data_IF_034322647433
#
_entry.id   IF_034322647433
#
_cell.length_a   1.000
_cell.length_b   1.000
_cell.length_c   1.000
_cell.angle_alpha   90.00
_cell.angle_beta   90.00
_cell.angle_gamma   90.00
#
_symmetry.space_group_name_H-M   'P 1'
#
loop_
_entity.id
_entity.type
_entity.pdbx_description
1 polymer ?
#
# COMPACT_ATOMS: atom_id res chain seq x y z
N UNK A 1 -25.58 -20.07 7.20
CA UNK A 1 -24.84 -19.05 6.77
C UNK A 1 -23.87 -18.59 7.32
N UNK A 2 -22.68 -19.22 7.30
CA UNK A 2 -21.13 -19.16 7.83
C UNK A 2 -20.45 -17.81 6.97
N UNK A 3 -20.78 -16.48 8.13
CA UNK A 3 -19.89 -15.59 7.50
C UNK A 3 -18.39 -16.34 7.03
N UNK A 4 -18.00 -15.28 5.85
CA UNK A 4 -16.78 -15.24 5.82
C UNK A 4 -15.79 -14.19 6.10
N UNK A 5 -14.78 -14.81 7.15
CA UNK A 5 -13.95 -14.26 8.28
C UNK A 5 -13.29 -13.09 6.93
N UNK A 6 -13.15 -12.24 7.19
CA UNK A 6 -12.22 -11.29 5.76
C UNK A 6 -11.02 -11.12 6.13
N UNK A 7 -9.89 -12.06 5.14
CA UNK A 7 -8.68 -12.39 5.23
C UNK A 7 -7.91 -10.86 4.77
N UNK A 8 -6.87 -10.58 5.70
CA UNK A 8 -6.04 -9.39 4.54
C UNK A 8 -5.09 -9.64 3.63
N UNK A 9 -5.39 -8.87 2.88
CA UNK A 9 -4.70 -8.99 1.58
C UNK A 9 -3.78 -7.81 1.59
N UNK A 10 -2.27 -8.32 0.61
CA UNK A 10 -1.45 -7.22 0.67
C UNK A 10 -1.35 -6.49 -1.04
N UNK A 11 -1.71 -5.47 -0.77
CA UNK A 11 -1.49 -4.43 -2.47
C UNK A 11 -0.71 -3.85 -2.51
N UNK A 12 0.00 -3.75 -3.72
CA UNK A 12 0.95 -2.82 -4.09
C UNK A 12 0.00 -2.13 -4.94
N UNK A 13 0.06 -0.64 -4.78
CA UNK A 13 -0.95 0.29 -5.03
C UNK A 13 0.30 1.19 -5.77
N UNK A 14 0.28 1.41 -7.54
CA UNK A 14 0.97 2.60 -8.10
C UNK A 14 0.43 3.64 -8.19
N UNK A 15 0.73 4.96 -8.14
CA UNK A 15 0.47 6.06 -8.44
C UNK A 15 0.84 7.10 -9.82
N UNK A 16 0.47 7.62 -10.28
CA UNK A 16 0.87 8.90 -10.83
C UNK A 16 2.20 9.27 -10.90
N UNK A 17 3.36 9.31 -11.65
CA UNK A 17 4.76 9.81 -11.20
C UNK A 17 4.85 11.04 -11.02
N UNK A 18 3.92 11.95 -11.19
CA UNK A 18 4.11 13.06 -10.80
C UNK A 18 4.16 13.21 -8.79
N UNK A 19 3.30 12.20 -8.39
CA UNK A 19 2.56 11.58 -7.21
C UNK A 19 3.96 11.18 -6.86
N UNK A 20 4.00 10.21 -7.21
CA UNK A 20 5.43 9.56 -6.93
C UNK A 20 6.59 10.47 -6.59
N UNK A 21 6.86 10.94 -7.83
CA UNK A 21 8.04 12.00 -7.58
C UNK A 21 7.67 12.67 -5.93
N UNK A 22 6.70 13.45 -6.17
CA UNK A 22 6.48 14.69 -5.10
C UNK A 22 6.27 13.70 -3.44
N UNK A 23 6.48 12.99 -3.73
CA UNK A 23 6.11 11.97 -2.39
C UNK A 23 8.05 11.42 -2.12
N UNK A 24 8.79 11.02 -2.99
CA UNK A 24 9.44 10.05 -2.95
C UNK A 24 9.56 8.75 -2.93
N UNK A 25 8.31 7.99 -3.52
CA UNK A 25 8.01 6.78 -3.48
C UNK A 25 8.37 5.89 -4.87
N UNK A 26 9.24 4.85 -4.41
CA UNK A 26 9.55 4.03 -5.47
C UNK A 26 8.54 3.06 -5.98
N UNK A 27 8.33 3.55 -7.06
CA UNK A 27 6.99 2.85 -7.81
C UNK A 27 5.79 2.78 -7.06
N UNK A 28 5.31 2.94 -6.22
CA UNK A 28 3.73 2.90 -5.16
C UNK A 28 4.21 2.32 -3.79
N UNK A 29 3.14 2.05 -2.95
CA UNK A 29 2.96 2.15 -1.96
C UNK A 29 2.27 0.59 -1.51
N UNK A 30 2.91 0.02 -0.77
CA UNK A 30 2.68 -0.95 0.37
C UNK A 30 1.53 -1.39 1.39
N UNK A 31 0.37 -1.65 1.29
CA UNK A 31 -0.85 -1.53 2.16
C UNK A 31 -1.18 -3.43 2.40
N UNK A 32 -1.99 -3.51 3.10
CA UNK A 32 -2.50 -4.61 3.67
C UNK A 32 -3.93 -4.14 4.21
N UNK A 33 -4.75 -4.37 3.89
CA UNK A 33 -6.22 -4.43 3.68
C UNK A 33 -7.29 -5.23 3.91
N UNK A 34 -8.28 -5.58 4.31
CA UNK A 34 -9.78 -6.09 3.88
C UNK A 34 -10.06 -6.61 2.63
N UNK A 35 -9.90 -5.22 1.57
CA UNK A 35 -10.56 -4.99 0.30
C UNK A 35 -9.21 -4.03 -0.02
N UNK A 36 -9.81 -3.43 -1.48
CA UNK A 36 -9.34 -2.28 -2.44
C UNK A 36 -9.52 -1.11 -1.56
N UNK A 37 -10.92 -0.97 -1.31
CA UNK A 37 -11.64 0.58 -0.02
C UNK A 37 -10.83 0.32 1.00
N UNK A 38 -11.07 -0.66 1.59
CA UNK A 38 -9.67 -0.56 2.92
C UNK A 38 -8.77 -0.25 2.80
N UNK A 39 -7.86 -0.25 1.91
CA UNK A 39 -6.38 -0.18 1.23
C UNK A 39 -6.34 1.59 0.90
N UNK A 40 -8.03 2.36 0.14
CA UNK A 40 -7.86 3.22 -0.12
C UNK A 40 -8.19 4.50 0.93
N UNK A 41 -9.13 3.70 2.10
CA UNK A 41 -9.71 4.32 3.82
C UNK A 41 -8.08 4.68 4.27
N UNK A 42 -7.11 3.65 4.65
CA UNK A 42 -5.97 3.52 4.96
C UNK A 42 -4.63 4.04 4.29
N UNK A 43 -4.79 4.98 3.24
CA UNK A 43 -4.18 5.83 2.40
C UNK A 43 -4.69 7.13 2.82
N UNK A 44 -5.82 7.41 2.75
CA UNK A 44 -5.98 8.55 2.41
C UNK A 44 -5.85 9.40 3.94
N UNK A 45 -6.22 8.36 4.88
CA UNK A 45 -6.38 8.76 5.88
C UNK A 45 -4.59 8.67 6.63
N UNK A 46 -3.67 7.97 6.35
CA UNK A 46 -2.37 7.71 6.81
C UNK A 46 -1.31 8.89 6.11
N UNK A 47 -1.36 8.79 4.95
CA UNK A 47 -0.28 8.94 3.76
C UNK A 47 -0.75 10.70 2.93
N UNK A 48 -2.26 10.40 2.57
CA UNK A 48 -2.82 11.58 2.20
C UNK A 48 -4.02 12.54 2.81
N UNK A 49 -3.51 12.29 3.86
CA UNK A 49 -4.41 13.38 4.87
C UNK A 49 -4.93 14.52 4.66
N UNK A 50 -3.94 15.08 4.13
CA UNK A 50 -3.92 16.87 3.77
C UNK A 50 -4.53 17.18 2.36
N UNK A 51 -4.45 15.89 1.37
CA UNK A 51 -4.41 16.14 -0.14
C UNK A 51 -5.49 14.64 -0.83
N UNK A 52 -6.00 15.10 -1.64
CA UNK A 52 -7.16 13.88 -2.25
C UNK A 52 -5.97 12.93 -2.69
N UNK A 53 -6.56 11.40 -2.30
CA UNK A 53 -5.86 10.26 -2.42
C UNK A 53 -6.16 10.48 -4.20
N UNK A 54 -4.58 10.28 -4.66
CA UNK A 54 -5.01 10.26 -6.45
C UNK A 54 -5.68 8.75 -6.97
N UNK A 55 -6.20 9.02 -8.27
CA UNK A 55 -6.39 7.61 -9.00
C UNK A 55 -5.10 6.52 -9.14
N UNK A 56 -5.45 5.47 -8.47
CA UNK A 56 -4.67 4.48 -8.85
C UNK A 56 -4.46 4.16 -10.04
N UNK A 57 -2.83 4.23 -10.89
CA UNK A 57 -2.64 3.94 -12.22
C UNK A 57 -2.53 2.23 -12.15
N UNK A 58 -2.57 1.65 -11.06
CA UNK A 58 -1.94 -0.40 -11.27
C UNK A 58 -2.46 -0.66 -9.61
N UNK A 59 -2.87 -1.91 -9.53
CA UNK A 59 -2.88 -2.42 -8.29
C UNK A 59 -2.65 -3.77 -8.73
N UNK A 60 -1.81 -4.08 -7.43
CA UNK A 60 -1.66 -6.01 -7.65
C UNK A 60 -1.93 -6.18 -6.06
N UNK A 61 -2.97 -6.77 -6.13
CA UNK A 61 -3.65 -7.79 -4.91
C UNK A 61 -2.63 -9.25 -4.95
N UNK A 62 -2.62 -9.39 -3.29
CA UNK A 62 -2.01 -10.43 -3.20
C UNK A 62 -0.23 -10.36 -3.66
N UNK A 63 0.07 -9.54 -3.68
CA UNK A 63 1.56 -9.52 -4.20
C UNK A 63 2.26 -10.45 -3.38
N UNK A 64 3.61 -11.15 -4.19
CA UNK A 64 4.18 -11.59 -3.08
C UNK A 64 5.61 -10.45 -3.21
N UNK A 65 5.80 -10.15 -1.71
CA UNK A 65 7.10 -9.19 -1.78
C UNK A 65 8.16 -9.18 -2.42
N UNK A 66 8.30 -10.58 -2.30
CA UNK A 66 9.93 -10.88 -2.63
C UNK A 66 9.89 -10.74 -4.20
N UNK A 67 8.83 -10.21 -4.97
CA UNK A 67 8.98 -9.97 -6.30
C UNK A 67 9.32 -8.24 -6.73
N UNK A 68 9.44 -7.57 -5.52
CA UNK A 68 9.42 -6.25 -5.28
C UNK A 68 10.82 -5.97 -5.08
N UNK A 69 11.55 -4.38 -5.80
CA UNK A 69 12.50 -3.98 -5.52
C UNK A 69 13.49 -4.04 -4.48
N UNK A 70 14.82 -4.84 -4.82
CA UNK A 70 15.55 -5.50 -3.79
C UNK A 70 16.10 -4.03 -3.13
N UNK A 71 17.02 -3.31 -3.74
CA UNK A 71 17.25 -2.21 -3.74
C UNK A 71 16.62 -1.04 -2.98
N UNK A 72 15.88 -1.42 -2.91
CA UNK A 72 14.68 0.15 -2.62
C UNK A 72 13.55 -0.15 -1.97
N UNK A 73 12.97 -1.02 -2.02
CA UNK A 73 11.37 -1.25 -1.58
C UNK A 73 11.50 -2.19 -0.35
N UNK A 74 12.09 -2.90 -0.70
CA UNK A 74 12.81 -4.92 0.69
C UNK A 74 13.20 -3.70 1.67
N UNK A 75 14.15 -3.52 1.60
CA UNK A 75 14.97 -2.85 2.78
C UNK A 75 13.93 -1.15 3.66
N UNK A 76 13.19 -1.10 2.36
CA UNK A 76 12.21 0.26 3.14
C UNK A 76 10.52 -0.37 3.64
N UNK A 77 10.48 -1.63 4.04
CA UNK A 77 9.18 -2.29 3.95
C UNK A 77 8.91 -2.60 5.33
N UNK A 78 7.99 -2.40 6.04
CA UNK A 78 7.32 -2.58 7.46
C UNK A 78 6.82 -4.17 7.69
N UNK A 79 6.03 -4.58 8.65
CA UNK A 79 5.14 -5.87 8.48
C UNK A 79 4.51 -5.67 7.50
N UNK A 80 4.53 -6.31 6.41
CA UNK A 80 3.56 -6.74 5.28
C UNK A 80 1.89 -7.50 5.88
N UNK A 81 2.26 -8.24 7.04
CA UNK A 81 1.17 -9.46 7.79
C UNK A 81 0.40 -8.42 8.23
N UNK A 82 0.36 -7.34 8.57
CA UNK A 82 -0.34 -6.19 9.68
C UNK A 82 -1.13 -5.42 8.91
N UNK A 83 -2.76 -5.07 8.99
CA UNK A 83 -3.61 -3.80 8.46
C UNK A 83 -3.09 -2.71 8.52
N UNK A 84 -2.57 -2.51 7.01
CA UNK A 84 -2.06 -0.88 7.21
C UNK A 84 -0.69 -0.24 6.54
N UNK A 85 0.09 0.25 6.25
CA UNK A 85 0.94 0.45 5.15
C UNK A 85 2.18 0.39 5.31
N UNK A 86 2.58 -1.37 4.89
CA UNK A 86 3.68 -1.40 5.23
C UNK A 86 5.12 -0.79 3.86
N UNK A 87 4.53 -0.08 3.35
CA UNK A 87 6.12 0.13 2.21
C UNK A 87 5.33 2.11 1.96
N UNK A 88 5.95 3.29 2.25
CA UNK A 88 7.13 2.98 2.71
C UNK A 88 7.11 3.24 4.08
N UNK A 89 8.14 2.71 4.49
CA UNK A 89 8.35 2.44 5.96
C UNK A 89 8.47 3.67 6.59
N UNK A 90 7.55 3.37 7.72
CA UNK A 90 6.95 4.80 9.08
C UNK A 90 5.64 5.37 8.86
N UNK A 91 4.95 4.78 7.38
CA UNK A 91 3.89 5.09 7.52
C UNK A 91 2.82 4.23 8.13
N UNK A 92 3.22 3.00 7.96
CA UNK A 92 2.53 2.01 8.99
C UNK A 92 2.32 2.39 10.79
N UNK A 93 1.28 1.20 11.11
CA UNK A 93 1.67 1.34 12.55
C UNK A 93 2.74 1.07 13.27
#
# INVERSE_FOLDING_TARGET
MTARQPRLHRYWIQLPEDVLRARGLCGGCGVTAYDLDDARRILQAQLFKETPLPTFTHVTEDVDVTTLDAGHVLPNMGVCSWRGIWYPLGCGP
#
